data_IF_976846788168
#
_entry.id   IF_976846788168
#
_cell.length_a   1.000
_cell.length_b   1.000
_cell.length_c   1.000
_cell.angle_alpha   90.00
_cell.angle_beta   90.00
_cell.angle_gamma   90.00
#
_symmetry.space_group_name_H-M   'P 1'
#
loop_
_entity.id
_entity.type
_entity.pdbx_description
1 polymer ?
#
# COMPACT_ATOMS: atom_id res chain seq x y z
N UNK A 1 -79.09 29.60 -10.86
CA UNK A 1 -79.02 28.21 -10.79
C UNK A 1 -77.32 27.80 -10.48
N UNK A 2 -77.11 27.35 -9.45
CA UNK A 2 -75.76 26.46 -8.61
C UNK A 2 -74.46 25.89 -9.75
N UNK A 3 -74.00 26.54 -9.60
CA UNK A 3 -72.47 25.47 -9.57
C UNK A 3 -71.57 25.98 -8.56
N UNK A 4 -71.53 25.21 -7.42
CA UNK A 4 -70.63 24.84 -6.01
C UNK A 4 -69.85 23.78 -6.12
N UNK A 5 -69.06 24.22 -5.97
CA UNK A 5 -67.90 22.65 -5.29
C UNK A 5 -67.60 21.61 -6.25
N UNK A 6 -66.09 21.46 -6.23
CA UNK A 6 -65.61 20.74 -5.73
C UNK A 6 -64.02 21.07 -6.68
N UNK A 7 -63.36 21.66 -5.17
CA UNK A 7 -62.19 22.05 -4.71
C UNK A 7 -61.02 21.35 -3.79
N UNK A 8 -61.86 20.40 -3.17
CA UNK A 8 -61.05 19.97 -2.12
C UNK A 8 -60.55 18.76 -2.11
N UNK A 9 -60.69 18.16 -3.37
CA UNK A 9 -59.86 16.67 -3.13
C UNK A 9 -58.43 16.67 -3.98
N UNK A 10 -57.53 17.45 -4.03
CA UNK A 10 -56.30 17.00 -5.20
C UNK A 10 -55.57 18.06 -4.21
N UNK A 11 -55.88 18.30 -3.26
CA UNK A 11 -54.23 19.79 -2.26
C UNK A 11 -53.84 18.29 -1.70
N UNK A 12 -55.07 17.18 -0.80
CA UNK A 12 -54.74 16.01 0.15
C UNK A 12 -53.20 14.73 -0.14
N UNK A 13 -53.52 14.59 -1.91
CA UNK A 13 -52.39 13.81 -2.35
C UNK A 13 -50.94 14.27 -2.68
N UNK A 14 -50.89 16.09 -2.84
CA UNK A 14 -49.58 16.36 -3.23
C UNK A 14 -48.68 16.17 -1.62
N UNK A 15 -49.40 16.23 -0.37
CA UNK A 15 -48.47 16.58 0.84
C UNK A 15 -48.33 15.24 1.21
N UNK A 16 -48.60 14.13 1.01
CA UNK A 16 -48.14 12.93 1.20
C UNK A 16 -46.78 12.14 0.79
N UNK A 17 -46.75 12.54 -0.61
CA UNK A 17 -45.42 12.29 -1.53
C UNK A 17 -44.69 12.81 -1.55
N UNK A 18 -44.32 13.82 -0.27
CA UNK A 18 -43.54 14.68 0.17
C UNK A 18 -42.54 14.24 1.22
N UNK A 19 -43.14 13.52 1.68
CA UNK A 19 -42.20 12.36 2.96
C UNK A 19 -41.40 11.74 2.58
N UNK A 20 -41.10 10.93 0.87
CA UNK A 20 -40.26 9.94 0.99
C UNK A 20 -39.55 10.15 -0.44
N UNK A 21 -38.75 11.46 -0.21
CA UNK A 21 -37.69 11.86 -0.91
C UNK A 21 -36.20 11.15 -0.05
N UNK A 22 -35.90 10.16 -1.02
CA UNK A 22 -34.51 9.68 -0.21
C UNK A 22 -33.79 10.90 0.43
N UNK A 23 -33.33 10.74 1.60
CA UNK A 23 -32.60 11.44 2.44
C UNK A 23 -30.95 11.68 1.27
N UNK A 24 -31.20 12.90 0.57
CA UNK A 24 -29.92 12.85 0.00
C UNK A 24 -28.98 12.43 0.89
N UNK A 25 -28.15 11.23 1.05
CA UNK A 25 -27.05 10.30 1.42
C UNK A 25 -25.77 11.42 1.25
N UNK A 26 -25.94 12.35 2.74
CA UNK A 26 -24.55 13.25 2.99
C UNK A 26 -23.41 12.75 2.58
N UNK A 27 -22.75 12.82 1.73
CA UNK A 27 -21.28 12.56 1.02
C UNK A 27 -20.52 13.09 1.99
N UNK A 28 -19.75 11.69 2.52
CA UNK A 28 -18.74 11.67 3.58
C UNK A 28 -17.59 12.66 3.42
N UNK A 29 -17.52 13.00 4.88
CA UNK A 29 -16.21 14.22 4.79
C UNK A 29 -15.62 13.91 3.75
N UNK A 30 -14.46 14.66 3.10
CA UNK A 30 -13.76 14.48 1.97
C UNK A 30 -12.25 13.67 2.64
N UNK A 31 -11.50 12.52 2.60
CA UNK A 31 -10.47 13.02 3.36
C UNK A 31 -8.77 12.88 2.58
N UNK A 32 -8.12 13.10 2.50
CA UNK A 32 -6.37 13.59 2.56
C UNK A 32 -5.36 12.65 1.83
N UNK A 33 -5.82 11.99 0.50
CA UNK A 33 -4.84 11.47 -0.05
C UNK A 33 -3.17 11.71 -0.37
N UNK A 34 -1.84 11.47 0.25
CA UNK A 34 -0.68 12.07 0.34
C UNK A 34 0.05 11.69 -0.85
N UNK A 35 0.77 11.01 -2.04
CA UNK A 35 1.13 10.68 -3.13
C UNK A 35 2.41 11.47 -3.56
N UNK A 36 3.37 11.08 -3.27
CA UNK A 36 5.11 11.47 -3.54
C UNK A 36 5.41 10.71 -4.98
N UNK A 37 6.09 12.01 -5.86
CA UNK A 37 6.73 11.04 -7.08
C UNK A 37 5.46 11.02 -7.66
N UNK A 38 4.46 12.04 -7.68
CA UNK A 38 3.08 12.34 -8.23
C UNK A 38 3.15 11.74 -10.04
N UNK A 39 4.37 12.43 -11.05
CA UNK A 39 4.28 12.56 -12.25
C UNK A 39 4.75 11.00 -12.29
N UNK A 40 5.18 10.10 -11.66
CA UNK A 40 6.06 8.79 -12.10
C UNK A 40 4.75 8.07 -12.48
N UNK A 41 5.60 6.67 -13.10
CA UNK A 41 4.79 5.78 -14.03
C UNK A 41 3.99 4.75 -12.57
N UNK A 42 4.24 4.55 -11.23
CA UNK A 42 3.76 3.79 -10.37
C UNK A 42 2.46 4.94 -10.23
N UNK A 43 2.56 6.14 -9.68
CA UNK A 43 1.75 7.21 -9.17
C UNK A 43 0.52 7.48 -10.26
N UNK A 44 1.50 7.80 -11.50
CA UNK A 44 0.43 7.74 -12.70
C UNK A 44 -0.58 6.49 -12.99
N UNK A 45 -0.41 5.30 -12.62
CA UNK A 45 -1.12 4.26 -12.51
C UNK A 45 -2.49 4.36 -11.27
N UNK A 46 -1.70 5.10 -9.96
CA UNK A 46 -2.49 4.96 -8.70
C UNK A 46 -3.56 6.33 -8.63
N UNK A 47 -3.00 7.40 -8.94
CA UNK A 47 -3.95 8.39 -9.07
C UNK A 47 -5.21 7.93 -9.60
N UNK A 48 -5.31 7.65 -10.41
CA UNK A 48 -6.35 7.78 -11.38
C UNK A 48 -7.45 6.48 -10.79
N UNK A 49 -6.79 5.39 -10.01
CA UNK A 49 -7.35 4.28 -9.52
C UNK A 49 -7.96 4.74 -8.11
N UNK A 50 -7.27 5.63 -7.49
CA UNK A 50 -7.50 6.54 -5.87
C UNK A 50 -8.88 7.25 -6.39
N UNK A 51 -8.75 7.80 -7.21
CA UNK A 51 -9.67 9.02 -7.75
C UNK A 51 -10.76 8.23 -7.89
N UNK A 52 -11.05 7.12 -8.81
CA UNK A 52 -12.20 5.96 -8.81
C UNK A 52 -12.88 5.24 -7.93
N UNK A 53 -12.03 5.65 -6.49
CA UNK A 53 -12.59 5.28 -5.58
C UNK A 53 -12.17 3.50 -4.75
N UNK A 54 -11.30 2.90 -5.99
CA UNK A 54 -10.80 1.66 -5.53
C UNK A 54 -9.81 1.26 -4.30
N UNK A 55 -9.44 2.68 -3.79
CA UNK A 55 -8.59 2.38 -2.53
C UNK A 55 -9.17 2.48 -1.34
N UNK A 56 -10.54 3.50 -1.03
CA UNK A 56 -11.40 3.91 -0.13
C UNK A 56 -12.88 3.55 -0.13
N UNK A 57 -13.25 2.62 -1.40
CA UNK A 57 -14.98 2.65 -1.97
C UNK A 57 -15.40 3.81 -2.91
N UNK A 58 -16.23 3.12 -3.16
CA UNK A 58 -16.91 3.96 -4.37
C UNK A 58 -17.73 5.09 -3.67
N UNK A 59 -17.96 6.03 -2.19
CA UNK A 59 -18.40 6.28 -1.87
C UNK A 59 -17.65 7.27 -0.51
N UNK A 60 -16.56 7.45 -0.69
CA UNK A 60 -16.01 8.15 0.00
C UNK A 60 -14.72 9.29 -1.00
N UNK A 61 -15.18 10.42 -1.06
CA UNK A 61 -14.48 11.54 -1.31
C UNK A 61 -12.86 11.61 -0.77
N UNK A 62 -12.32 12.34 -1.69
CA UNK A 62 -10.72 12.46 -1.86
C UNK A 62 -10.42 13.90 -2.32
N UNK A 63 -9.27 14.05 -1.12
CA UNK A 63 -8.44 15.01 -1.44
C UNK A 63 -7.14 14.98 -1.75
N UNK A 64 -6.57 14.66 -3.23
CA UNK A 64 -5.36 14.68 -3.87
C UNK A 64 -4.43 15.30 -3.46
N UNK A 65 -3.28 15.19 -2.75
CA UNK A 65 -2.01 15.84 -2.27
C UNK A 65 -0.54 15.40 -3.21
N UNK A 66 -0.41 15.95 -4.19
CA UNK A 66 0.42 15.00 -5.69
C UNK A 66 1.57 15.69 -4.79
N UNK A 67 2.54 15.26 -4.62
CA UNK A 67 4.35 15.77 -4.27
C UNK A 67 5.38 15.47 -5.69
N UNK A 68 5.75 16.42 -6.20
CA UNK A 68 6.85 16.32 -6.97
C UNK A 68 8.23 16.97 -6.77
N UNK A 69 9.31 16.59 -7.20
CA UNK A 69 10.72 16.85 -7.38
C UNK A 69 10.36 18.41 -8.47
N UNK A 70 10.79 19.69 -8.20
CA UNK A 70 10.51 20.90 -9.06
C UNK A 70 11.12 20.64 -10.53
N UNK A 71 12.17 19.54 -11.21
CA UNK A 71 12.15 19.35 -12.52
C UNK A 71 11.02 18.46 -13.28
N UNK A 72 9.78 17.95 -12.19
CA UNK A 72 8.97 17.20 -12.75
C UNK A 72 7.24 17.91 -12.55
N UNK A 73 7.77 19.10 -12.24
CA UNK A 73 6.58 19.62 -11.93
C UNK A 73 5.87 20.18 -13.33
N UNK A 74 6.53 20.08 -14.18
CA UNK A 74 5.86 20.59 -15.95
C UNK A 74 5.15 19.04 -16.01
N UNK A 75 5.76 18.24 -15.90
CA UNK A 75 5.14 16.64 -15.97
C UNK A 75 3.78 16.59 -15.18
N UNK A 76 3.73 16.82 -13.77
CA UNK A 76 2.46 16.71 -13.13
C UNK A 76 1.23 17.36 -13.52
N UNK A 77 1.62 19.38 -14.13
CA UNK A 77 1.23 19.42 -14.69
C UNK A 77 -0.06 18.71 -15.53
N UNK A 78 0.75 17.83 -16.34
CA UNK A 78 -0.19 17.26 -17.74
C UNK A 78 -0.93 15.74 -16.81
N UNK A 79 -0.67 15.56 -15.60
CA UNK A 79 -1.32 14.40 -14.95
C UNK A 79 -2.54 15.09 -14.34
N UNK A 80 -2.63 16.07 -13.71
CA UNK A 80 -3.55 17.12 -13.55
C UNK A 80 -4.40 17.11 -14.51
N UNK A 81 -4.05 17.89 -15.68
CA UNK A 81 -5.12 17.97 -16.99
C UNK A 81 -5.60 16.56 -16.82
N UNK A 82 -5.17 15.49 -16.92
CA UNK A 82 -5.60 14.47 -17.47
C UNK A 82 -6.78 13.87 -16.74
N UNK A 83 -6.38 14.12 -15.32
CA UNK A 83 -7.76 13.87 -13.94
C UNK A 83 -8.67 14.37 -14.01
N UNK A 84 -8.37 15.53 -13.90
CA UNK A 84 -9.59 16.58 -14.97
C UNK A 84 -10.37 16.53 -15.98
N UNK A 85 -9.96 16.09 -16.85
CA UNK A 85 -10.41 15.02 -18.02
C UNK A 85 -11.69 14.33 -17.76
N UNK A 86 -10.78 13.38 -16.21
CA UNK A 86 -12.03 12.32 -16.15
C UNK A 86 -13.18 12.28 -15.19
N UNK A 87 -13.17 13.55 -14.79
CA UNK A 87 -14.16 13.94 -14.37
C UNK A 87 -14.73 13.04 -12.92
N UNK A 88 -13.66 12.23 -12.51
CA UNK A 88 -14.13 11.82 -11.48
C UNK A 88 -14.67 12.50 -10.35
N UNK A 89 -15.96 11.60 -9.86
CA UNK A 89 -17.17 12.19 -8.90
C UNK A 89 -16.21 12.54 -7.65
N UNK A 90 -15.85 11.45 -7.63
CA UNK A 90 -14.99 11.18 -5.94
C UNK A 90 -13.82 12.48 -5.41
N UNK A 91 -13.17 12.83 -6.60
CA UNK A 91 -12.13 14.27 -6.62
C UNK A 91 -12.48 15.68 -5.87
N UNK A 92 -12.83 15.29 -4.61
CA UNK A 92 -13.11 17.05 -3.71
C UNK A 92 -11.96 18.17 -4.28
N UNK A 93 -10.76 17.96 -4.45
CA UNK A 93 -9.63 18.90 -4.65
C UNK A 93 -8.85 18.06 -5.29
N UNK A 94 -7.88 19.01 -5.84
CA UNK A 94 -6.55 18.65 -5.95
C UNK A 94 -5.05 19.28 -5.87
N UNK A 95 -3.82 19.34 -5.19
CA UNK A 95 -2.90 19.80 -4.72
C UNK A 95 -2.06 19.34 -5.36
N UNK A 96 -1.39 20.32 -5.82
CA UNK A 96 0.12 20.12 -6.52
C UNK A 96 1.38 20.91 -6.18
N UNK A 97 2.37 20.18 -5.37
CA UNK A 97 3.34 21.04 -4.77
C UNK A 97 5.05 19.93 -5.00
N UNK A 98 5.81 20.75 -4.72
CA UNK A 98 7.17 20.56 -4.46
C UNK A 98 7.88 20.74 -3.27
N UNK A 99 7.00 21.35 -2.61
CA UNK A 99 6.71 21.42 -0.57
C UNK A 99 6.43 20.07 0.18
N UNK A 100 7.01 19.35 0.85
CA UNK A 100 6.54 18.38 1.23
C UNK A 100 6.03 18.49 2.76
N UNK A 101 6.25 20.03 2.75
CA UNK A 101 4.99 20.24 4.30
C UNK A 101 3.69 20.91 3.66
N UNK A 102 3.48 21.24 2.51
CA UNK A 102 2.18 20.98 1.94
C UNK A 102 1.24 19.87 1.55
N UNK A 103 2.39 19.00 1.04
CA UNK A 103 1.92 17.69 0.65
C UNK A 103 1.43 17.09 2.29
N UNK A 104 2.00 17.32 2.62
CA UNK A 104 1.59 16.39 4.05
C UNK A 104 0.56 17.05 4.36
N UNK A 105 0.05 18.18 4.54
CA UNK A 105 -0.81 19.11 5.24
C UNK A 105 -2.18 18.17 5.67
N UNK A 106 -2.34 18.33 6.86
CA UNK A 106 -3.52 17.42 7.57
C UNK A 106 -4.08 15.57 6.45
N UNK A 107 -2.76 15.24 6.08
CA UNK A 107 -3.02 13.73 5.41
C UNK A 107 -3.59 12.87 6.43
N UNK A 108 -4.97 11.81 5.90
CA UNK A 108 -5.27 10.86 6.68
C UNK A 108 -4.34 9.53 5.85
N UNK A 109 -3.45 10.10 4.81
CA UNK A 109 -3.18 8.80 4.00
C UNK A 109 -2.20 8.76 3.05
N UNK A 110 -0.75 8.77 3.54
CA UNK A 110 0.64 9.30 2.30
C UNK A 110 1.16 7.67 2.18
N UNK A 111 0.98 7.40 0.70
CA UNK A 111 1.45 6.60 -0.20
C UNK A 111 2.93 7.43 -1.08
N UNK A 112 4.37 6.95 -0.03
CA UNK A 112 5.46 7.43 -0.63
C UNK A 112 6.05 6.96 -1.50
N UNK A 113 5.80 6.89 -2.84
CA UNK A 113 5.95 6.07 -4.22
C UNK A 113 7.52 6.75 -5.03
N UNK A 114 7.81 7.94 -4.53
CA UNK A 114 9.01 8.80 -5.04
C UNK A 114 10.16 8.24 -4.38
N UNK A 115 11.13 7.61 -5.19
CA UNK A 115 12.62 7.14 -4.61
C UNK A 115 13.36 7.76 -6.04
N UNK A 116 14.93 7.77 -5.56
CA UNK A 116 15.45 7.50 -7.04
C UNK A 116 16.18 6.23 -7.42
N UNK A 117 16.17 6.17 -8.63
CA UNK A 117 16.22 4.73 -9.31
C UNK A 117 17.89 4.73 -9.20
N UNK A 118 18.08 3.39 -9.11
CA UNK A 118 19.98 2.82 -9.35
C UNK A 118 20.45 3.00 -10.32
N UNK A 119 20.96 3.92 -10.45
CA UNK A 119 21.42 4.38 -11.31
C UNK A 119 22.86 3.30 -11.89
N UNK A 120 23.21 3.10 -13.14
CA UNK A 120 24.65 2.39 -13.67
C UNK A 120 26.15 2.58 -12.70
N UNK A 121 26.72 1.83 -12.06
CA UNK A 121 28.02 2.10 -11.34
C UNK A 121 27.71 2.69 -10.29
N UNK A 122 26.45 2.64 -9.43
CA UNK A 122 25.75 3.16 -7.95
C UNK A 122 25.94 1.75 -7.20
N UNK A 123 26.47 2.05 -6.54
CA UNK A 123 26.94 0.82 -5.03
C UNK A 123 25.17 1.18 -4.45
N UNK A 124 25.04 -0.48 -3.70
CA UNK A 124 23.79 -0.23 -2.98
C UNK A 124 23.83 1.02 -1.33
N UNK A 125 24.79 1.18 -1.06
CA UNK A 125 25.26 1.80 0.26
C UNK A 125 25.07 3.75 -0.55
N UNK A 126 25.26 3.80 -1.38
CA UNK A 126 24.98 5.38 -1.91
C UNK A 126 23.30 5.29 -2.54
N UNK A 127 22.87 4.31 -2.74
CA UNK A 127 21.34 4.37 -3.15
C UNK A 127 20.76 4.65 -1.82
N UNK A 128 21.03 3.97 -0.71
CA UNK A 128 20.60 3.81 0.25
C UNK A 128 20.77 5.29 0.86
N UNK A 129 21.78 5.97 0.89
CA UNK A 129 21.85 7.31 1.31
C UNK A 129 21.00 8.35 0.52
N UNK A 130 21.36 8.51 -0.60
CA UNK A 130 20.73 9.18 -1.33
C UNK A 130 18.91 9.34 -1.16
N UNK A 131 18.54 7.98 -1.11
CA UNK A 131 17.21 8.09 -0.58
C UNK A 131 16.87 8.05 0.86
N UNK A 132 17.53 7.51 1.76
CA UNK A 132 17.39 7.96 3.23
C UNK A 132 17.64 9.28 3.10
N UNK A 133 17.84 10.57 2.44
CA UNK A 133 17.74 11.75 2.35
C UNK A 133 16.58 12.33 2.60
N UNK A 134 15.98 11.88 1.13
CA UNK A 134 14.37 12.07 0.85
C UNK A 134 13.70 12.12 1.67
N UNK A 135 13.39 10.52 2.51
CA UNK A 135 12.54 10.17 3.29
C UNK A 135 12.87 10.65 4.52
N UNK A 136 14.04 11.11 5.20
CA UNK A 136 14.52 11.85 5.88
C UNK A 136 13.79 13.28 6.46
N UNK A 137 13.14 14.06 5.30
CA UNK A 137 12.36 15.10 4.94
C UNK A 137 11.31 14.77 4.96
N UNK A 138 10.64 13.74 4.52
CA UNK A 138 9.40 13.65 4.21
C UNK A 138 9.17 12.60 5.47
N UNK A 139 9.63 12.01 6.46
CA UNK A 139 9.56 11.99 7.99
C UNK A 139 8.79 13.29 8.68
N UNK A 140 9.71 14.04 8.45
CA UNK A 140 9.91 15.51 9.31
C UNK A 140 8.69 15.91 8.95
N UNK A 141 8.31 16.14 7.92
CA UNK A 141 7.34 16.66 7.38
C UNK A 141 5.44 15.94 7.33
N UNK A 142 5.78 14.48 7.45
CA UNK A 142 4.94 13.24 8.10
C UNK A 142 4.75 14.19 9.25
N UNK A 143 5.66 14.06 10.48
CA UNK A 143 5.34 14.23 11.78
C UNK A 143 5.15 15.96 12.47
N UNK A 144 5.50 16.68 11.06
CA UNK A 144 4.91 18.19 11.76
C UNK A 144 3.37 18.57 11.34
N UNK A 145 2.72 17.99 10.34
CA UNK A 145 1.99 18.27 9.55
C UNK A 145 0.41 17.63 9.25
N UNK A 146 0.73 16.28 9.10
CA UNK A 146 0.08 15.28 9.01
C UNK A 146 -1.13 15.13 10.23
N UNK A 147 -2.08 14.42 10.17
CA UNK A 147 -3.05 13.84 11.22
C UNK A 147 -2.06 13.06 12.22
N UNK A 148 -2.74 12.71 13.52
CA UNK A 148 -1.20 11.80 14.33
C UNK A 148 -1.77 10.58 13.94
N UNK A 149 -3.13 10.33 13.15
CA UNK A 149 -3.59 8.89 12.59
C UNK A 149 -3.34 8.17 11.65
N UNK A 150 -2.59 9.25 10.77
CA UNK A 150 -2.25 9.02 9.60
C UNK A 150 -1.56 7.46 9.33
N UNK A 151 -1.98 7.19 7.72
CA UNK A 151 -1.64 5.88 7.63
C UNK A 151 -0.71 5.77 6.67
N UNK A 152 0.51 5.35 6.41
CA UNK A 152 1.91 6.28 5.98
C UNK A 152 2.11 4.72 4.93
N UNK A 153 2.40 4.32 3.86
CA UNK A 153 2.87 3.44 3.01
C UNK A 153 3.93 3.94 2.39
N UNK A 154 4.97 3.26 2.73
CA UNK A 154 6.54 3.22 1.70
C UNK A 154 6.43 2.54 0.50
N UNK A 155 6.41 2.73 -0.46
CA UNK A 155 6.81 1.52 -2.21
C UNK A 155 8.10 2.16 -2.73
N UNK A 156 8.21 3.53 -2.69
CA UNK A 156 9.95 3.70 -3.06
C UNK A 156 11.00 2.56 -2.44
N UNK A 157 11.58 2.02 -2.95
CA UNK A 157 12.58 0.90 -2.95
C UNK A 157 14.28 1.91 -2.23
N UNK A 158 14.86 1.25 -1.14
CA UNK A 158 14.54 0.26 -1.26
C UNK A 158 13.32 0.59 0.36
N UNK A 159 12.01 -0.21 0.19
CA UNK A 159 10.88 -0.24 0.85
C UNK A 159 10.89 0.26 2.00
N UNK A 160 11.37 -1.16 2.95
CA UNK A 160 11.31 -1.30 4.60
C UNK A 160 12.66 -0.06 5.01
N UNK A 161 13.38 -0.42 4.64
CA UNK A 161 14.71 0.95 4.93
C UNK A 161 14.30 2.30 4.57
N UNK A 162 13.72 2.53 3.65
CA UNK A 162 13.06 3.81 3.63
C UNK A 162 11.62 4.17 4.47
N UNK A 163 10.98 2.95 4.74
CA UNK A 163 10.23 3.20 6.17
C UNK A 163 10.63 3.29 7.37
N UNK A 164 11.66 2.61 7.79
CA UNK A 164 12.03 2.69 8.99
C UNK A 164 13.22 4.30 9.03
N UNK A 165 13.63 4.82 7.70
CA UNK A 165 14.19 6.49 7.95
C UNK A 165 12.90 7.34 8.14
N UNK A 166 12.14 6.81 7.78
CA UNK A 166 10.69 7.80 7.58
C UNK A 166 9.93 7.65 9.13
N UNK A 167 10.14 6.57 9.55
CA UNK A 167 9.31 6.43 10.68
C UNK A 167 10.35 6.68 12.11
N UNK A 168 11.68 6.54 11.90
CA UNK A 168 12.29 7.34 12.88
C UNK A 168 12.23 8.96 12.68
N UNK A 169 12.40 10.11 11.48
CA UNK A 169 12.37 11.17 11.66
C UNK A 169 10.61 11.50 11.87
N UNK A 170 9.87 10.65 12.57
CA UNK A 170 8.34 11.27 12.76
C UNK A 170 8.23 10.57 14.47
N UNK A 171 9.06 10.93 15.28
CA UNK A 171 9.16 10.75 16.74
C UNK A 171 7.85 10.98 17.59
N UNK A 172 6.76 11.47 17.18
CA UNK A 172 5.70 11.99 17.46
C UNK A 172 4.10 10.87 17.26
N UNK A 173 4.66 10.49 15.70
CA UNK A 173 3.96 9.94 15.51
C UNK A 173 4.15 8.45 15.74
N UNK A 174 3.24 7.09 16.11
CA UNK A 174 2.69 6.27 16.39
C UNK A 174 3.91 5.33 15.12
N UNK A 175 4.40 4.62 15.52
CA UNK A 175 5.11 3.77 15.38
C UNK A 175 4.43 2.83 14.05
N UNK A 176 3.38 2.38 14.40
CA UNK A 176 2.08 1.41 13.87
C UNK A 176 1.70 2.35 12.54
N UNK A 177 2.09 3.57 12.19
CA UNK A 177 1.14 4.60 11.64
C UNK A 177 2.23 4.05 10.10
N UNK A 178 3.11 3.30 10.08
CA UNK A 178 4.21 3.34 8.99
C UNK A 178 3.94 1.66 8.46
N UNK A 179 4.16 1.13 7.44
CA UNK A 179 4.34 0.27 6.91
C UNK A 179 5.17 0.31 5.29
N UNK A 180 6.10 -0.43 5.41
CA UNK A 180 6.27 -1.01 3.94
C UNK A 180 5.52 -1.85 2.83
N UNK A 181 5.76 -1.99 1.44
CA UNK A 181 4.98 -2.68 0.85
C UNK A 181 5.07 -3.74 0.21
N UNK A 182 5.14 -5.16 0.87
CA UNK A 182 5.06 -6.24 0.33
C UNK A 182 4.38 -6.78 -0.41
N UNK A 183 3.03 -6.27 -0.21
CA UNK A 183 2.06 -6.79 -0.86
C UNK A 183 1.69 -6.72 -2.64
N UNK A 184 3.16 -6.84 -3.02
CA UNK A 184 3.48 -6.75 -4.89
C UNK A 184 3.87 -8.28 -4.74
N UNK A 185 4.57 -8.87 -3.49
CA UNK A 185 5.24 -10.05 -3.39
C UNK A 185 4.30 -11.16 -3.08
N UNK A 186 3.70 -10.41 -2.11
CA UNK A 186 2.52 -11.15 -1.88
C UNK A 186 1.24 -11.60 -2.95
N UNK A 187 1.23 -10.53 -3.75
CA UNK A 187 -0.18 -11.19 -5.09
C UNK A 187 1.15 -11.93 -6.14
N UNK A 188 2.09 -11.61 -6.10
CA UNK A 188 3.28 -12.55 -6.95
C UNK A 188 2.72 -13.89 -6.50
N UNK A 189 2.95 -14.41 -5.36
CA UNK A 189 3.20 -15.54 -4.79
C UNK A 189 1.65 -16.00 -5.23
N UNK A 190 0.24 -15.61 -4.99
CA UNK A 190 -0.68 -16.33 -4.95
C UNK A 190 -1.40 -16.46 -6.36
N UNK A 191 -0.45 -15.29 -7.01
CA UNK A 191 -0.75 -15.83 -8.64
C UNK A 191 0.14 -16.92 -9.14
N UNK A 192 1.34 -17.35 -8.45
CA UNK A 192 2.10 -18.45 -9.13
C UNK A 192 1.61 -19.46 -8.90
N UNK A 193 1.00 -19.84 -7.26
CA UNK A 193 0.39 -20.59 -6.04
C UNK A 193 -0.65 -21.55 -7.08
N UNK A 194 -1.70 -20.25 -8.11
CA UNK A 194 -2.87 -20.47 -8.47
C UNK A 194 -2.24 -20.84 -9.73
N UNK A 195 -1.94 -20.27 -10.58
CA UNK A 195 -1.36 -21.03 -12.08
C UNK A 195 -0.50 -22.67 -11.40
N UNK A 196 -0.26 -22.76 -10.63
CA UNK A 196 0.43 -24.18 -10.33
C UNK A 196 -0.50 -25.69 -9.81
N UNK A 197 -1.42 -24.76 -9.31
CA UNK A 197 -2.96 -26.21 -9.26
C UNK A 197 -3.43 -25.59 -9.79
N UNK A 198 -3.76 -24.63 -10.65
CA UNK A 198 -4.98 -25.03 -12.08
C UNK A 198 -6.15 -23.49 -11.42
N UNK A 199 -5.82 -23.18 -10.43
CA UNK A 199 -6.96 -22.44 -9.42
C UNK A 199 -7.51 -21.22 -9.90
N UNK A 200 -8.16 -20.91 -9.14
CA UNK A 200 -7.79 -18.95 -9.53
C UNK A 200 -7.67 -18.51 -8.54
N UNK A 201 -6.62 -17.15 -8.66
CA UNK A 201 -6.14 -16.44 -7.55
C UNK A 201 -6.95 -16.03 -6.48
N UNK A 202 -7.82 -16.12 -6.52
CA UNK A 202 -8.94 -15.72 -5.13
C UNK A 202 -9.07 -16.53 -3.89
N UNK A 203 -8.99 -17.95 -4.93
CA UNK A 203 -9.33 -19.02 -3.87
C UNK A 203 -8.21 -19.66 -3.00
N UNK A 204 -6.63 -18.68 -3.48
CA UNK A 204 -5.33 -18.67 -2.48
C UNK A 204 -5.30 -18.06 -0.99
N UNK A 205 -5.11 -18.57 -0.41
CA UNK A 205 -5.21 -18.10 1.38
C UNK A 205 -3.67 -18.47 2.02
N UNK A 206 -4.03 -17.53 3.23
CA UNK A 206 -2.77 -17.97 4.08
C UNK A 206 -1.36 -18.11 3.51
N UNK A 207 -1.16 -16.99 2.50
CA UNK A 207 0.26 -16.94 2.22
C UNK A 207 1.10 -16.05 2.75
N UNK A 208 2.46 -15.99 3.11
CA UNK A 208 3.09 -14.93 4.22
C UNK A 208 4.32 -15.04 3.02
N UNK A 209 4.68 -13.86 2.85
CA UNK A 209 5.80 -13.28 2.58
C UNK A 209 6.51 -12.24 3.48
N UNK A 210 7.54 -13.07 4.49
CA UNK A 210 8.52 -13.01 5.44
C UNK A 210 9.56 -11.67 4.62
N UNK A 211 9.82 -10.70 5.82
CA UNK A 211 11.08 -9.89 5.70
C UNK A 211 11.59 -9.01 4.69
N UNK A 212 12.50 -8.78 3.91
CA UNK A 212 12.30 -7.77 3.24
C UNK A 212 12.03 -7.16 1.71
N UNK A 213 11.27 -5.97 1.11
CA UNK A 213 11.45 -6.43 -0.13
C UNK A 213 12.75 -6.57 -1.33
N UNK A 214 13.36 -7.56 -1.25
CA UNK A 214 14.28 -7.93 -2.05
C UNK A 214 14.84 -9.35 -2.26
N UNK A 215 16.05 -9.95 -2.63
CA UNK A 215 16.20 -11.04 -3.32
C UNK A 215 16.15 -12.30 -2.19
N UNK A 216 16.17 -11.28 -0.84
CA UNK A 216 16.16 -12.56 0.22
C UNK A 216 14.53 -12.77 0.66
N UNK A 217 13.71 -11.86 0.55
CA UNK A 217 12.43 -12.42 0.50
C UNK A 217 11.94 -13.84 0.46
N UNK A 218 10.94 -14.05 1.77
CA UNK A 218 10.80 -15.54 1.95
C UNK A 218 9.38 -15.80 1.72
N UNK A 219 9.03 -16.01 0.27
CA UNK A 219 7.49 -16.36 0.14
C UNK A 219 7.21 -17.85 0.61
N UNK A 220 6.46 -18.08 1.86
CA UNK A 220 6.25 -19.47 2.69
C UNK A 220 4.49 -19.82 2.45
N UNK A 221 4.65 -20.72 2.29
CA UNK A 221 3.45 -21.83 1.90
C UNK A 221 3.26 -22.58 2.50
N UNK A 222 3.89 -22.43 4.05
CA UNK A 222 3.41 -23.59 5.09
C UNK A 222 2.01 -23.30 5.63
N UNK A 223 1.28 -22.54 5.29
CA UNK A 223 0.13 -22.09 5.89
C UNK A 223 -1.22 -21.96 4.62
N UNK A 224 -0.47 -21.90 3.30
CA UNK A 224 -1.28 -21.49 2.34
C UNK A 224 -2.61 -22.68 2.25
N UNK A 225 -3.48 -21.82 1.45
CA UNK A 225 -4.68 -22.64 0.83
C UNK A 225 -5.05 -22.57 -0.26
N UNK A 226 -5.25 -23.37 -1.08
CA UNK A 226 -6.39 -23.35 -2.29
C UNK A 226 -7.55 -24.17 -2.09
N UNK A 227 -9.00 -23.37 -2.02
CA UNK A 227 -10.28 -23.82 -2.11
C UNK A 227 -9.80 -24.90 -0.50
N UNK A 228 -9.36 -24.15 0.48
CA UNK A 228 -9.57 -24.52 1.37
C UNK A 228 -8.39 -26.11 1.98
N UNK A 229 -7.49 -26.70 0.60
CA UNK A 229 -6.62 -27.70 0.99
C UNK A 229 -5.12 -26.91 0.84
N UNK A 230 -4.55 -27.88 1.52
CA UNK A 230 -2.98 -27.06 2.27
C UNK A 230 -2.09 -27.50 0.51
N UNK A 231 -1.56 -26.01 0.14
CA UNK A 231 -1.21 -25.81 -0.76
C UNK A 231 0.24 -26.95 -0.90
N UNK A 232 0.56 -27.35 0.15
CA UNK A 232 2.16 -28.67 0.16
C UNK A 232 1.31 -29.71 -0.25
N UNK A 233 0.12 -30.21 -0.15
CA UNK A 233 -0.48 -31.64 -0.15
C UNK A 233 -0.38 -31.49 -2.20
N UNK A 234 -1.02 -30.09 -2.72
CA UNK A 234 -0.97 -29.71 -4.21
C UNK A 234 0.09 -29.91 -4.81
N UNK A 235 1.41 -29.47 -4.60
CA UNK A 235 2.84 -29.06 -4.95
C UNK A 235 4.02 -29.95 -4.22
N UNK A 236 5.04 -30.04 -5.49
CA UNK A 236 6.21 -30.93 -4.69
C UNK A 236 7.23 -29.91 -4.39
N UNK A 237 8.02 -30.77 -3.23
CA UNK A 237 9.04 -29.51 -2.70
C UNK A 237 9.87 -28.89 -3.77
N UNK A 238 10.40 -29.70 -4.85
CA UNK A 238 11.10 -29.46 -5.78
C UNK A 238 10.87 -28.10 -6.60
N UNK A 239 9.18 -27.79 -6.84
CA UNK A 239 8.73 -26.59 -7.18
C UNK A 239 9.03 -25.71 -5.92
N UNK A 240 8.51 -26.27 -5.03
CA UNK A 240 8.60 -24.73 -3.65
C UNK A 240 9.88 -24.43 -3.72
N UNK A 241 11.16 -24.98 -3.49
CA UNK A 241 12.47 -25.00 -3.49
C UNK A 241 13.25 -24.07 -4.63
N UNK A 242 13.08 -24.62 -5.50
CA UNK A 242 13.95 -24.26 -6.66
C UNK A 242 12.92 -23.76 -7.63
N UNK A 243 11.72 -23.57 -7.89
CA UNK A 243 10.92 -22.87 -8.67
C UNK A 243 10.80 -21.21 -7.78
N UNK A 244 9.53 -21.69 -7.33
CA UNK A 244 8.31 -20.76 -6.44
C UNK A 244 8.93 -19.63 -5.90
N UNK A 245 10.00 -20.21 -4.94
CA UNK A 245 10.84 -18.85 -4.39
C UNK A 245 11.84 -18.03 -4.72
N UNK A 246 12.62 -18.57 -6.05
CA UNK A 246 13.48 -17.77 -6.66
C UNK A 246 12.62 -17.00 -7.71
N UNK A 247 11.54 -17.80 -8.11
CA UNK A 247 10.38 -17.01 -9.23
C UNK A 247 9.61 -15.74 -8.98
N UNK A 248 9.08 -15.74 -7.58
CA UNK A 248 9.30 -14.92 -6.10
C UNK A 248 10.21 -13.63 -6.45
N UNK A 249 10.85 -14.00 -5.90
CA UNK A 249 12.32 -12.87 -5.14
C UNK A 249 12.59 -12.44 -6.51
N UNK A 250 12.91 -13.03 -7.89
CA UNK A 250 13.65 -12.51 -8.96
C UNK A 250 12.58 -11.58 -9.75
N UNK A 251 11.04 -11.76 -9.57
CA UNK A 251 10.07 -11.32 -10.77
C UNK A 251 10.25 -9.87 -10.76
N UNK A 252 10.83 -9.26 -10.16
CA UNK A 252 10.99 -7.48 -10.32
C UNK A 252 12.01 -7.70 -11.69
N UNK A 253 13.38 -8.25 -11.37
CA UNK A 253 14.33 -8.36 -12.72
C UNK A 253 13.76 -8.78 -14.05
N UNK A 254 12.87 -10.11 -13.64
CA UNK A 254 12.51 -10.86 -14.60
C UNK A 254 11.81 -9.81 -15.86
N UNK A 255 10.64 -9.05 -14.74
CA UNK A 255 10.12 -7.88 -15.52
C UNK A 255 10.73 -6.44 -16.13
N UNK A 256 12.10 -6.40 -15.36
CA UNK A 256 12.91 -5.30 -16.27
C UNK A 256 13.21 -5.95 -17.42
N UNK A 257 13.88 -6.95 -17.19
CA UNK A 257 14.11 -7.79 -18.76
C UNK A 257 13.58 -7.91 -19.87
N UNK A 258 12.60 -8.05 -19.46
CA UNK A 258 11.23 -8.32 -20.68
C UNK A 258 10.43 -6.61 -20.91
N UNK A 259 10.53 -6.21 -20.06
CA UNK A 259 9.37 -4.88 -20.52
C UNK A 259 10.45 -3.86 -20.61
N UNK A 260 12.16 -3.41 -20.64
CA UNK A 260 12.85 -2.18 -20.09
C UNK A 260 12.84 -1.30 -19.63
N UNK A 261 11.63 -1.77 -18.32
CA UNK A 261 11.24 -0.80 -17.56
C UNK A 261 10.99 -1.67 -15.78
N UNK A 262 10.79 -0.95 -14.65
CA UNK A 262 10.35 -1.58 -13.62
C UNK A 262 8.93 -2.08 -13.48
N UNK A 263 7.98 -2.81 -12.45
CA UNK A 263 7.14 -2.92 -12.53
C UNK A 263 6.59 -1.31 -11.73
N UNK A 264 5.25 -1.40 -12.40
CA UNK A 264 4.19 -0.10 -12.39
C UNK A 264 3.02 0.08 -12.22
N UNK A 265 2.20 -0.67 -12.70
CA UNK A 265 0.91 -0.97 -13.12
C UNK A 265 0.61 -2.20 -11.79
N UNK A 266 1.58 -3.34 -11.70
CA UNK A 266 1.36 -4.05 -10.37
C UNK A 266 1.57 -3.49 -9.40
N UNK A 267 2.70 -3.06 -9.40
CA UNK A 267 3.07 -1.80 -7.98
C UNK A 267 2.04 -1.59 -7.50
N UNK A 268 1.15 -0.50 -8.67
CA UNK A 268 0.20 0.60 -8.05
C UNK A 268 -1.07 -0.55 -7.89
N UNK A 269 -1.41 -1.88 -8.27
CA UNK A 269 -2.63 -2.38 -7.61
C UNK A 269 -2.09 -2.48 -6.26
N UNK A 270 -0.97 -3.44 -6.26
CA UNK A 270 0.04 -4.12 -4.57
C UNK A 270 -0.49 -2.56 -3.35
N UNK A 271 -0.23 -1.37 -3.76
CA UNK A 271 -0.31 -0.40 -3.09
C UNK A 271 -1.30 -0.22 -2.71
N UNK A 272 -2.92 -0.04 -4.15
CA UNK A 272 -4.37 0.12 -3.61
C UNK A 272 -4.63 -0.99 -2.47
N UNK A 273 -4.47 -2.69 -2.89
CA UNK A 273 -4.59 -3.61 -2.09
C UNK A 273 -4.36 -3.59 -0.71
N UNK A 274 -3.27 -3.03 -0.43
CA UNK A 274 -2.26 -2.77 1.03
C UNK A 274 -3.16 -1.83 1.57
N UNK A 275 -3.38 -0.25 0.85
CA UNK A 275 -4.03 0.36 1.87
C UNK A 275 -5.31 0.07 2.25
N UNK A 276 -6.26 -0.31 0.88
CA UNK A 276 -7.62 -0.56 1.02
C UNK A 276 -7.72 -1.79 2.25
N UNK A 277 -7.08 -3.08 2.32
CA UNK A 277 -7.44 -4.47 3.20
C UNK A 277 -6.71 -3.03 4.63
N UNK A 278 -5.63 -1.90 4.97
CA UNK A 278 -5.71 -1.34 6.22
C UNK A 278 -6.60 -0.52 6.32
N UNK A 279 -7.63 0.35 5.46
CA UNK A 279 -7.94 1.15 6.11
C UNK A 279 -9.60 0.69 6.07
N UNK A 280 -10.19 -0.47 5.00
CA UNK A 280 -11.30 -1.12 5.19
C UNK A 280 -11.68 -2.16 5.87
N UNK A 281 -10.22 -3.21 6.21
CA UNK A 281 -10.14 -4.09 6.91
C UNK A 281 -10.29 -5.42 5.49
N UNK A 282 -8.98 -6.77 6.26
CA UNK A 282 -9.15 -7.38 4.98
C UNK A 282 -9.86 -8.71 5.49
N UNK A 283 -11.09 -8.40 6.37
CA UNK A 283 -11.96 -9.48 6.38
C UNK A 283 -11.79 -11.05 6.54
N UNK A 284 -10.83 -10.79 7.14
CA UNK A 284 -9.92 -11.84 8.12
C UNK A 284 -8.83 -12.56 7.08
N UNK A 285 -8.45 -12.03 5.76
CA UNK A 285 -7.44 -12.60 4.80
C UNK A 285 -6.37 -11.91 5.38
N UNK A 286 -5.41 -13.10 5.25
CA UNK A 286 -4.00 -12.85 5.80
C UNK A 286 -3.68 -11.61 4.61
N UNK A 287 -2.85 -11.25 4.92
CA UNK A 287 -1.54 -10.26 4.32
C UNK A 287 -0.44 -9.93 4.67
N UNK A 288 0.59 -9.51 3.93
CA UNK A 288 1.88 -9.34 4.08
C UNK A 288 2.53 -8.08 4.64
N UNK A 289 2.19 -7.11 5.18
CA UNK A 289 2.69 -6.07 5.71
C UNK A 289 4.38 -5.75 6.30
N UNK A 290 4.90 -5.32 5.39
CA UNK A 290 6.51 -4.60 6.32
C UNK A 290 6.11 -3.61 7.24
N UNK A 291 5.85 -4.02 8.51
CA UNK A 291 5.52 -3.30 9.76
C UNK A 291 6.96 -2.91 11.13
N UNK A 292 6.85 -2.36 11.80
CA UNK A 292 7.78 -1.82 12.92
C UNK A 292 7.69 -2.83 13.41
N UNK A 293 9.37 -4.13 13.76
CA UNK A 293 9.16 -5.05 14.35
C UNK A 293 8.97 -5.70 15.95
N UNK A 294 9.27 -4.24 16.32
CA UNK A 294 9.15 -4.07 18.33
C UNK A 294 8.09 -4.51 18.30
N UNK A 295 8.13 -5.43 19.52
CA UNK A 295 7.45 -6.76 20.15
C UNK A 295 6.57 -7.31 19.19
N UNK A 296 7.10 -8.11 18.23
CA UNK A 296 6.51 -9.38 17.28
C UNK A 296 6.86 -10.67 17.92
N UNK A 297 5.94 -11.39 17.44
CA UNK A 297 6.01 -12.72 18.20
C UNK A 297 6.93 -13.72 17.70
N UNK A 298 8.05 -13.48 17.18
CA UNK A 298 8.15 -14.67 16.26
C UNK A 298 10.18 -14.61 16.59
N UNK A 299 10.26 -13.61 17.24
CA UNK A 299 11.99 -13.67 17.59
C UNK A 299 12.56 -12.41 16.61
N UNK A 300 12.15 -12.34 15.62
CA UNK A 300 13.05 -11.14 14.79
C UNK A 300 13.21 -9.72 15.45
N UNK A 301 14.43 -9.61 15.44
CA UNK A 301 14.98 -8.17 15.82
C UNK A 301 14.59 -6.56 15.74
N UNK A 302 14.06 -6.73 17.28
CA UNK A 302 13.78 -5.44 16.63
C UNK A 302 14.23 -3.94 16.39
N UNK A 303 13.70 -2.61 15.88
CA UNK A 303 13.89 -1.64 15.75
C UNK A 303 14.38 -1.90 13.66
N UNK A 304 13.69 -2.48 13.65
CA UNK A 304 13.55 -2.79 11.84
C UNK A 304 12.38 -2.92 11.05
N UNK A 305 12.07 -2.32 9.96
CA UNK A 305 10.95 -2.79 8.97
C UNK A 305 11.14 -4.32 8.42
N UNK A 306 10.02 -5.01 9.00
CA UNK A 306 9.83 -6.73 8.47
C UNK A 306 8.33 -6.76 8.04
N UNK A 307 8.62 -7.62 7.42
CA UNK A 307 7.22 -8.28 6.66
C UNK A 307 6.85 -9.67 7.26
N UNK A 308 5.62 -9.44 7.70
CA UNK A 308 4.58 -10.07 8.90
C UNK A 308 3.37 -10.59 8.43
N UNK A 309 2.94 -11.70 8.84
CA UNK A 309 1.56 -12.23 8.25
C UNK A 309 0.69 -11.18 9.08
N UNK A 310 -0.21 -10.60 8.42
CA UNK A 310 -0.74 -9.77 9.41
C UNK A 310 -2.68 -9.80 9.07
N UNK A 311 -3.14 -9.24 9.94
CA UNK A 311 -4.99 -8.79 9.33
C UNK A 311 -5.06 -7.54 9.76
N UNK A 312 -6.05 -6.82 8.71
CA UNK A 312 -6.13 -5.87 9.33
C UNK A 312 -8.18 -5.59 9.77
N UNK A 313 -8.51 -4.81 10.35
CA UNK A 313 -9.53 -4.21 11.17
C UNK A 313 -9.68 -2.87 11.68
N UNK A 314 -10.94 -2.16 11.64
CA UNK A 314 -11.26 -0.98 11.65
C UNK A 314 -10.22 0.12 11.66
N UNK A 315 -9.42 -0.11 10.63
CA UNK A 315 -8.59 0.85 10.50
C UNK A 315 -6.93 0.65 11.08
N UNK A 316 -6.75 -0.64 12.02
CA UNK A 316 -5.92 -1.31 12.36
C UNK A 316 -5.13 -2.49 11.70
N UNK A 317 -4.02 -2.85 11.79
CA UNK A 317 -3.26 -4.23 11.72
C UNK A 317 -2.92 -4.96 13.02
N UNK A 318 -3.42 -5.95 12.27
CA UNK A 318 -2.91 -7.56 13.95
C UNK A 318 -2.27 -8.20 13.09
N UNK A 319 -0.55 -8.35 14.11
CA UNK A 319 0.18 -9.66 13.71
C UNK A 319 -1.11 -10.86 13.95
N UNK A 320 -0.31 -11.73 13.11
CA UNK A 320 -1.47 -13.19 13.09
C UNK A 320 0.02 -13.94 14.29
N UNK A 321 -0.38 -14.47 15.07
CA UNK A 321 0.65 -14.68 16.12
C UNK A 321 0.39 -16.56 16.19
N UNK A 322 1.51 -17.14 16.89
CA UNK A 322 1.60 -18.45 17.19
C UNK A 322 1.74 -19.56 15.71
N UNK A 323 2.36 -19.06 14.95
CA UNK A 323 2.37 -19.80 13.46
C UNK A 323 3.75 -20.40 13.75
N UNK A 324 3.98 -21.88 14.10
CA UNK A 324 4.96 -22.97 13.66
C UNK A 324 5.95 -22.78 12.66
N UNK A 325 7.22 -22.38 12.82
CA UNK A 325 7.81 -21.89 11.88
C UNK A 325 9.20 -23.25 11.63
N UNK A 326 9.19 -23.51 10.78
CA UNK A 326 9.99 -24.90 10.57
C UNK A 326 11.50 -24.46 10.92
N UNK A 327 12.46 -25.59 11.04
CA UNK A 327 13.83 -25.07 10.79
C UNK A 327 14.66 -24.62 9.32
N UNK A 328 13.75 -24.83 8.15
CA UNK A 328 14.32 -24.25 6.66
C UNK A 328 13.08 -23.14 6.69
N UNK A 329 12.03 -22.60 7.65
CA UNK A 329 11.25 -21.46 7.21
C UNK A 329 12.51 -20.31 8.75
N UNK A 330 12.87 -20.54 9.01
CA UNK A 330 14.00 -20.32 10.00
C UNK A 330 14.94 -19.75 9.55
N UNK A 331 15.62 -20.69 8.65
CA UNK A 331 17.08 -19.91 7.98
C UNK A 331 16.71 -18.96 6.69
N UNK A 332 15.55 -19.21 6.61
CA UNK A 332 14.93 -18.44 5.22
C UNK A 332 14.84 -16.62 5.61
N UNK A 333 13.81 -16.75 6.66
CA UNK A 333 13.51 -15.89 7.79
C UNK A 333 14.77 -14.80 8.06
N UNK A 334 15.81 -15.83 8.64
CA UNK A 334 16.71 -15.29 9.50
C UNK A 334 17.91 -14.83 8.33
N UNK A 335 17.63 -15.06 7.13
CA UNK A 335 18.73 -14.36 6.02
C UNK A 335 17.88 -13.50 5.61
N UNK A 336 17.17 -13.18 5.48
CA UNK A 336 16.85 -11.84 4.70
C UNK A 336 16.46 -10.73 6.43
N UNK A 337 16.41 -11.13 7.64
CA UNK A 337 16.77 -10.42 9.04
C UNK A 337 18.09 -9.59 9.17
N UNK A 338 19.16 -10.81 8.18
CA UNK A 338 20.07 -10.31 8.79
C UNK A 338 20.37 -9.11 7.44
N UNK A 339 19.82 -9.19 6.39
CA UNK A 339 20.07 -7.93 5.14
C UNK A 339 19.76 -6.64 5.75
N UNK A 340 18.26 -6.46 6.65
CA UNK A 340 17.70 -5.43 7.21
C UNK A 340 18.78 -5.04 8.33
N UNK A 341 19.16 -5.80 9.05
CA UNK A 341 20.28 -5.41 9.71
C UNK A 341 21.30 -4.86 9.20
N UNK A 342 21.74 -5.17 8.28
CA UNK A 342 23.16 -4.68 7.60
C UNK A 342 22.64 -3.49 6.71
N UNK A 343 21.16 -3.08 6.51
CA UNK A 343 20.79 -1.99 5.94
C UNK A 343 20.44 -1.18 6.97
N UNK A 344 19.92 -1.10 8.24
CA UNK A 344 20.29 -0.12 9.37
C UNK A 344 21.33 0.33 9.58
N UNK A 345 22.40 -0.61 10.16
CA UNK A 345 23.68 0.23 10.03
C UNK A 345 24.45 0.77 9.09
N UNK A 346 24.26 0.58 7.76
CA UNK A 346 24.87 1.46 6.62
C UNK A 346 23.64 3.25 6.55
N UNK A 347 22.45 2.86 7.30
CA UNK A 347 22.16 4.33 7.48
C UNK A 347 21.66 4.62 9.00
N UNK A 348 22.66 4.80 9.88
CA UNK A 348 22.85 4.54 10.98
C UNK A 348 22.70 5.67 11.69
N UNK A 349 23.32 7.17 10.34
CA UNK A 349 23.48 8.38 10.76
C UNK A 349 22.00 9.20 9.65
N UNK A 350 21.54 8.30 9.42
CA UNK A 350 19.63 8.63 9.58
C UNK A 350 18.10 8.58 10.10
N UNK A 351 18.82 7.76 11.37
CA UNK A 351 17.77 7.19 12.20
C UNK A 351 17.47 8.43 13.36
#
# INVERSE_FOLDING_TARGET
VLWSCRLFGVLHWIVSDLKTLPKEDAMKTPVRVAITGAAGQISYSLIFRIAAGDMLGPDQPVILQLLEIPPAMKALEGVLMELNDCAFPLVAGVITTDDANVAFKDADYALLVGSRPRGPGMERSDLLKANGAIFTVQGKALNDHAKRDVKVLVVGNPANTNALICMKNAPDLNPRNFTAMMRLDHNRSMSQIATKTGSHSSKVEKVVVWGNHSATQFPDISYATVDGVAVKDKVDNDWYVQYFIPTVQQRGAAIIKARGASSAASAASAAIDHMRDWALGSGGRWVSMGVCSDGNSYGISEGIMFSLPITCENGEWKEIKGLAISDFARQMISATEQELLGEKEAIADLL
#
